data_IF_845480765675
#
_entry.id   IF_845480765675
#
_cell.length_a   1.000
_cell.length_b   1.000
_cell.length_c   1.000
_cell.angle_alpha   90.00
_cell.angle_beta   90.00
_cell.angle_gamma   90.00
#
_symmetry.space_group_name_H-M   'P 1'
#
loop_
_entity.id
_entity.type
_entity.pdbx_description
1 polymer ?
#
# COMPACT_ATOMS: atom_id res chain seq x y z
N UNK A 1 0.15 -20.34 -5.40
CA UNK A 1 -0.70 -19.42 -4.53
C UNK A 1 -2.05 -19.08 -5.36
N UNK A 2 -3.37 -19.70 -5.32
CA UNK A 2 -4.08 -18.92 -5.97
C UNK A 2 -4.91 -17.59 -6.08
N UNK A 3 -5.15 -16.56 -6.43
CA UNK A 3 -5.11 -15.79 -6.36
C UNK A 3 -7.02 -15.37 -6.57
N UNK A 4 -7.92 -15.50 -5.26
CA UNK A 4 -9.06 -15.32 -5.23
C UNK A 4 -9.42 -13.78 -5.53
N UNK A 5 -10.42 -13.44 -6.57
CA UNK A 5 -11.24 -12.28 -6.63
C UNK A 5 -11.75 -12.11 -5.02
N UNK A 6 -12.19 -11.17 -4.74
CA UNK A 6 -13.31 -10.72 -3.33
C UNK A 6 -14.16 -10.13 -4.57
N UNK A 7 -15.21 -10.83 -3.87
CA UNK A 7 -17.04 -10.84 -4.63
C UNK A 7 -17.57 -10.33 -3.40
N UNK A 8 -17.87 -8.96 -3.68
CA UNK A 8 -19.53 -8.52 -3.18
C UNK A 8 -19.88 -7.12 -3.88
N UNK A 9 -21.69 -7.68 -3.34
CA UNK A 9 -22.91 -7.21 -4.16
C UNK A 9 -22.43 -6.57 -5.50
N UNK A 10 -22.72 -8.33 -6.22
CA UNK A 10 -22.17 -8.30 -7.69
C UNK A 10 -20.94 -7.83 -8.75
N UNK A 11 -20.10 -7.20 -7.81
CA UNK A 11 -18.60 -6.70 -8.23
C UNK A 11 -17.55 -8.19 -7.70
N UNK A 12 -16.96 -8.50 -8.49
CA UNK A 12 -15.50 -9.12 -8.69
C UNK A 12 -14.26 -8.39 -8.98
N UNK A 13 -14.10 -7.91 -7.33
CA UNK A 13 -12.38 -7.28 -7.99
C UNK A 13 -11.51 -7.89 -7.12
N UNK A 14 -10.59 -7.14 -7.06
CA UNK A 14 -9.10 -6.99 -6.91
C UNK A 14 -7.74 -6.33 -6.90
N UNK A 15 -7.81 -5.56 -6.11
CA UNK A 15 -6.53 -4.67 -6.33
C UNK A 15 -5.82 -4.29 -5.25
N UNK A 16 -4.32 -4.55 -6.11
CA UNK A 16 -2.81 -4.64 -5.64
C UNK A 16 -2.15 -3.87 -6.02
N UNK A 17 -1.69 -2.86 -5.35
CA UNK A 17 -0.56 -2.05 -5.40
C UNK A 17 0.50 -2.06 -4.58
N UNK A 18 1.55 -1.48 -4.94
CA UNK A 18 3.06 -1.28 -4.97
C UNK A 18 3.13 0.04 -4.62
N UNK A 19 2.73 0.77 -3.23
CA UNK A 19 2.69 1.81 -2.79
C UNK A 19 4.43 1.83 -2.24
N UNK A 20 5.06 3.11 -2.66
CA UNK A 20 6.29 4.21 -1.75
C UNK A 20 6.40 5.22 -1.23
N UNK A 21 6.93 5.19 -0.82
CA UNK A 21 7.17 6.65 -0.29
C UNK A 21 7.96 6.85 0.66
N UNK A 22 9.06 8.38 0.93
CA UNK A 22 10.09 8.27 1.68
C UNK A 22 9.78 9.14 3.23
N UNK A 23 10.71 9.15 4.13
CA UNK A 23 10.37 10.25 5.48
C UNK A 23 10.67 11.72 4.54
N UNK A 24 10.25 12.51 5.27
CA UNK A 24 11.05 14.32 4.91
C UNK A 24 12.19 14.70 4.59
N UNK A 25 12.40 14.90 3.70
CA UNK A 25 13.73 15.10 3.45
C UNK A 25 14.90 14.16 3.26
N UNK A 26 14.56 13.28 3.15
CA UNK A 26 15.04 11.65 3.25
C UNK A 26 15.69 11.83 4.56
N UNK A 27 15.67 11.92 5.56
CA UNK A 27 16.70 11.70 6.57
C UNK A 27 16.44 10.34 7.17
N UNK A 28 17.24 10.09 7.35
CA UNK A 28 17.61 8.65 7.69
C UNK A 28 17.02 7.75 8.76
N UNK A 29 15.55 8.33 9.21
CA UNK A 29 15.10 7.62 10.72
C UNK A 29 14.73 6.59 10.78
N UNK A 30 14.43 5.86 10.05
CA UNK A 30 14.21 4.39 10.79
C UNK A 30 15.40 3.14 9.89
N UNK A 31 16.80 3.75 10.21
CA UNK A 31 18.30 2.96 10.14
C UNK A 31 18.66 2.24 11.33
N UNK A 32 18.27 2.75 12.47
CA UNK A 32 18.25 1.85 13.87
C UNK A 32 16.88 1.04 13.77
N UNK A 33 16.94 -0.32 13.99
CA UNK A 33 16.10 -1.42 14.46
C UNK A 33 14.98 -0.93 15.14
N UNK A 34 15.13 -0.14 16.30
CA UNK A 34 14.08 0.09 16.89
C UNK A 34 13.19 1.05 16.23
N UNK A 35 13.47 1.79 15.39
CA UNK A 35 12.61 2.93 14.69
C UNK A 35 12.10 2.21 13.79
N UNK A 36 12.30 0.85 12.75
CA UNK A 36 12.26 0.34 11.98
C UNK A 36 10.90 -0.21 12.21
N UNK A 37 11.07 -1.24 13.26
CA UNK A 37 10.24 -1.78 14.13
C UNK A 37 8.79 -1.03 14.73
N UNK A 38 9.05 -0.07 14.92
CA UNK A 38 8.26 0.74 15.44
C UNK A 38 7.37 1.29 14.60
N UNK A 39 7.82 1.98 13.20
CA UNK A 39 7.53 2.63 11.95
C UNK A 39 6.15 1.39 11.30
N UNK A 40 7.32 0.10 11.37
CA UNK A 40 6.60 -0.95 10.86
C UNK A 40 5.21 -1.14 11.20
N UNK A 41 5.18 -1.33 12.52
CA UNK A 41 4.08 -1.35 13.67
C UNK A 41 3.04 -0.50 13.46
N UNK A 42 3.30 1.13 13.39
CA UNK A 42 2.43 2.01 13.38
C UNK A 42 2.00 1.88 11.68
N UNK A 43 2.51 1.55 10.61
CA UNK A 43 1.82 1.22 9.23
C UNK A 43 0.62 0.36 9.33
N UNK A 44 1.24 -0.94 10.01
CA UNK A 44 0.23 -2.23 10.13
C UNK A 44 -1.24 -1.49 10.83
N UNK A 45 -0.59 -0.60 11.90
CA UNK A 45 -2.26 -0.33 12.96
C UNK A 45 -2.40 0.64 12.00
N UNK A 46 -2.36 1.53 10.82
CA UNK A 46 -3.08 2.15 9.84
C UNK A 46 -3.52 1.47 8.94
N UNK A 47 -3.15 0.69 8.50
CA UNK A 47 -3.74 -0.77 7.48
C UNK A 47 -4.95 -0.88 7.90
N UNK A 48 -4.92 -1.68 9.19
CA UNK A 48 -5.76 -2.47 10.25
C UNK A 48 -6.60 -1.54 10.35
N UNK A 49 -6.87 -0.31 10.86
CA UNK A 49 -7.91 0.80 10.91
C UNK A 49 -8.89 1.14 9.54
N UNK A 50 -8.07 0.98 8.44
CA UNK A 50 -8.65 1.29 7.26
C UNK A 50 -9.25 -0.20 6.49
N UNK A 51 -8.73 -1.43 6.69
CA UNK A 51 -9.19 -2.57 6.14
C UNK A 51 -8.38 -2.41 4.95
N UNK A 52 -6.79 -2.06 4.62
CA UNK A 52 -6.15 -1.94 3.78
C UNK A 52 -5.26 -3.35 4.19
N UNK A 53 -5.35 -4.40 3.58
CA UNK A 53 -4.22 -5.66 3.38
C UNK A 53 -2.92 -5.32 2.92
N UNK A 54 -2.51 -5.79 3.85
CA UNK A 54 -0.97 -5.55 3.39
C UNK A 54 -0.73 -6.68 3.13
N UNK A 55 -0.04 -6.86 2.14
CA UNK A 55 0.49 -8.49 1.54
C UNK A 55 2.00 -8.55 1.95
N UNK A 56 2.98 -7.56 1.95
CA UNK A 56 4.08 -7.46 2.32
C UNK A 56 4.83 -5.87 2.38
N UNK A 57 5.41 -5.44 3.25
CA UNK A 57 5.87 -4.42 3.45
C UNK A 57 7.56 -4.91 3.97
N UNK A 58 8.47 -3.55 3.29
CA UNK A 58 9.92 -3.52 3.45
C UNK A 58 10.15 -2.11 3.68
N UNK A 59 11.09 -1.63 5.09
CA UNK A 59 11.27 -0.45 6.05
C UNK A 59 12.75 -0.08 5.64
N UNK A 60 12.80 0.59 4.69
CA UNK A 60 14.45 0.78 3.91
C UNK A 60 14.48 2.20 4.84
N UNK A 61 16.05 2.85 5.18
CA UNK A 61 16.61 3.56 6.30
C UNK A 61 15.41 5.07 6.51
N UNK A 62 15.19 5.34 5.12
CA UNK A 62 14.42 6.65 4.58
C UNK A 62 13.62 6.62 3.83
N UNK A 63 12.86 5.43 3.36
CA UNK A 63 11.93 4.83 2.94
C UNK A 63 11.14 3.79 2.71
N UNK A 64 9.94 3.47 2.61
CA UNK A 64 9.18 2.35 2.72
C UNK A 64 8.51 1.81 1.45
N UNK A 65 8.43 0.15 1.17
CA UNK A 65 7.91 0.01 0.26
C UNK A 65 6.66 -1.10 0.88
N UNK A 66 5.53 -1.26 0.24
CA UNK A 66 4.49 -2.33 0.88
C UNK A 66 3.77 -2.30 -0.53
N UNK A 67 3.03 -4.03 -0.48
CA UNK A 67 2.64 -4.34 -1.37
C UNK A 67 0.81 -4.43 -0.72
N UNK A 68 -0.01 -3.65 -0.69
CA UNK A 68 -1.48 -3.20 -0.72
C UNK A 68 -2.25 -4.32 -1.26
N UNK A 69 -3.57 -5.17 -0.85
CA UNK A 69 -4.41 -5.30 -1.50
C UNK A 69 -5.32 -3.96 -0.93
N UNK A 70 -6.39 -2.99 -1.33
CA UNK A 70 -7.03 -2.01 -1.22
C UNK A 70 -8.42 -2.57 -1.28
N UNK A 71 -9.17 -1.81 0.17
CA UNK A 71 -10.67 -1.86 -0.06
C UNK A 71 -11.37 -1.47 -1.02
N UNK A 72 -13.00 -1.77 -0.65
CA UNK A 72 -13.94 -0.75 -2.13
C UNK A 72 -13.78 0.47 -2.20
N UNK A 73 -13.81 1.35 -3.21
CA UNK A 73 -14.04 2.69 -3.01
C UNK A 73 -12.36 3.75 -2.30
N UNK A 74 -11.75 2.85 -2.27
CA UNK A 74 -10.42 3.32 -1.77
C UNK A 74 -9.25 3.03 -2.79
N UNK A 75 -8.77 4.31 -3.06
CA UNK A 75 -7.85 3.95 -4.61
C UNK A 75 -6.79 4.46 -3.90
N UNK A 76 -5.26 4.47 -4.26
CA UNK A 76 -3.84 4.56 -3.80
C UNK A 76 -3.67 6.04 -3.42
N UNK A 77 -4.16 6.84 -4.10
CA UNK A 77 -3.74 8.07 -3.34
C UNK A 77 -4.80 8.17 -1.71
N UNK A 78 -5.75 7.81 -1.80
CA UNK A 78 -6.41 8.25 -0.18
C UNK A 78 -5.48 7.03 0.69
N UNK A 79 -5.49 5.71 0.14
CA UNK A 79 -4.45 4.23 0.44
C UNK A 79 -3.23 5.10 1.16
N UNK A 80 -2.53 5.88 0.53
CA UNK A 80 -1.09 6.44 0.54
C UNK A 80 -1.62 7.56 1.92
N UNK A 81 -2.86 8.80 1.75
CA UNK A 81 -2.83 9.66 2.55
C UNK A 81 -2.93 9.25 3.92
N UNK A 82 -3.86 7.73 4.00
CA UNK A 82 -4.65 7.19 5.29
C UNK A 82 -3.08 6.37 6.04
N UNK A 83 -2.63 6.06 5.25
CA UNK A 83 -1.28 5.26 5.86
C UNK A 83 -0.47 5.94 6.71
N UNK A 84 0.11 6.83 5.85
CA UNK A 84 1.01 8.53 5.99
C UNK A 84 0.33 9.07 7.12
N UNK A 85 -0.75 9.30 7.28
CA UNK A 85 -1.26 10.33 8.36
C UNK A 85 -1.39 9.34 9.30
N UNK A 86 -2.13 8.69 9.70
CA UNK A 86 -1.97 7.90 11.13
C UNK A 86 -0.63 7.26 11.46
N UNK A 87 0.24 6.54 10.62
CA UNK A 87 1.47 6.20 10.99
C UNK A 87 2.32 7.34 11.55
N UNK A 88 2.44 8.52 11.02
CA UNK A 88 2.75 9.87 11.14
C UNK A 88 2.87 10.29 12.83
N UNK A 89 1.32 10.39 12.98
CA UNK A 89 0.73 10.69 14.19
C UNK A 89 0.83 10.03 15.06
N UNK A 90 1.21 8.58 14.74
CA UNK A 90 1.29 7.42 15.92
C UNK A 90 2.87 7.50 16.22
N UNK A 91 3.78 7.73 15.04
CA UNK A 91 5.30 7.39 15.45
C UNK A 91 5.49 8.75 16.36
N UNK A 92 5.07 9.70 16.44
CA UNK A 92 4.73 11.09 16.94
C UNK A 92 4.47 11.35 18.25
N UNK A 93 3.65 10.65 18.71
CA UNK A 93 3.18 10.19 19.79
C UNK A 93 3.84 9.22 20.70
N UNK A 94 4.49 7.89 19.88
CA UNK A 94 5.39 7.20 20.87
C UNK A 94 6.97 7.56 20.97
N UNK A 95 7.39 8.22 19.72
CA UNK A 95 8.62 9.10 19.84
C UNK A 95 8.73 10.49 19.66
N UNK A 96 8.35 10.98 20.47
CA UNK A 96 8.34 12.39 20.54
C UNK A 96 9.59 13.44 20.18
N UNK A 97 10.44 12.64 20.77
CA UNK A 97 12.14 13.66 20.14
C UNK A 97 12.17 13.68 18.93
N UNK A 98 11.61 12.59 18.01
CA UNK A 98 11.53 12.92 16.29
C UNK A 98 11.41 14.07 16.02
N UNK A 99 10.56 15.05 16.75
CA UNK A 99 10.41 16.16 16.53
C UNK A 99 11.16 17.45 16.33
N UNK A 100 12.53 17.15 17.03
CA UNK A 100 14.03 17.70 17.24
C UNK A 100 13.97 17.88 15.71
N UNK A 101 13.72 16.81 14.76
CA UNK A 101 14.49 16.78 13.32
C UNK A 101 13.26 17.30 12.38
N UNK A 102 12.08 17.05 13.08
CA UNK A 102 10.63 17.37 12.58
C UNK A 102 9.60 18.32 13.33
N UNK A 103 10.19 19.73 13.48
CA UNK A 103 9.58 20.35 14.58
C UNK A 103 7.91 20.75 13.62
N UNK A 104 7.86 20.89 12.40
CA UNK A 104 6.33 21.14 11.88
C UNK A 104 5.84 19.42 12.15
N UNK A 105 5.83 18.79 12.26
CA UNK A 105 4.85 17.43 12.53
C UNK A 105 4.95 16.32 11.32
N UNK A 106 6.05 16.87 10.38
CA UNK A 106 5.87 16.06 9.44
C UNK A 106 7.03 14.83 9.18
N UNK A 107 6.59 13.76 9.43
CA UNK A 107 7.42 12.04 9.49
C UNK A 107 7.66 11.92 7.82
N UNK A 108 7.14 11.88 7.42
CA UNK A 108 6.50 11.98 5.55
C UNK A 108 7.21 13.20 4.68
N UNK A 109 7.52 12.84 3.70
CA UNK A 109 7.52 13.59 2.30
C UNK A 109 5.99 13.54 2.34
N UNK A 110 5.61 14.83 1.03
CA UNK A 110 4.13 14.64 0.34
C UNK A 110 4.22 13.98 -1.02
N UNK A 111 4.62 13.80 -1.51
CA UNK A 111 4.59 12.22 -2.63
C UNK A 111 4.70 11.03 -2.45
N UNK A 112 4.41 10.59 -2.99
CA UNK A 112 4.42 8.54 -2.68
C UNK A 112 4.49 8.30 -4.49
N UNK A 113 5.14 7.24 -4.89
CA UNK A 113 5.01 6.30 -6.03
C UNK A 113 3.68 5.17 -5.15
N UNK A 114 2.74 4.54 -6.77
CA UNK A 114 2.05 4.30 -6.70
C UNK A 114 2.05 3.06 -8.71
N UNK A 115 2.04 2.23 -7.52
CA UNK A 115 2.38 1.09 -9.04
C UNK A 115 1.04 -0.01 -9.26
N UNK A 116 0.42 0.02 -10.01
CA UNK A 116 -0.44 -1.74 -10.18
C UNK A 116 0.21 -2.81 -9.90
N UNK A 117 0.10 -3.82 -8.91
CA UNK A 117 0.83 -5.42 -9.33
C UNK A 117 -0.59 -6.00 -9.68
N UNK A 118 -0.56 -5.94 -11.02
CA UNK A 118 -1.89 -7.14 -12.22
C UNK A 118 -1.05 -8.29 -11.82
N UNK A 119 -2.06 -9.16 -12.59
CA UNK A 119 -1.79 -10.55 -13.02
C UNK A 119 -0.05 -10.51 -14.22
N UNK A 120 0.24 -10.99 -15.32
CA UNK A 120 0.71 -10.86 -16.27
C UNK A 120 -0.12 -10.09 -17.29
N UNK A 121 1.08 -9.28 -17.93
CA UNK A 121 0.30 -8.50 -18.91
C UNK A 121 -0.66 -9.06 -19.82
N UNK A 122 0.39 -9.96 -21.02
CA UNK A 122 0.39 -11.42 -21.82
C UNK A 122 -0.83 -11.91 -21.47
N UNK A 123 -1.20 -12.58 -20.16
CA UNK A 123 -1.96 -13.38 -19.77
C UNK A 123 -3.50 -13.05 -19.91
N UNK A 124 -3.50 -11.46 -18.98
CA UNK A 124 -4.31 -11.16 -19.01
C UNK A 124 -5.06 -10.97 -20.42
N UNK A 125 -4.26 -10.27 -21.67
CA UNK A 125 -4.37 -9.91 -22.66
C UNK A 125 -4.94 -11.03 -23.63
N UNK A 126 -4.24 -11.65 -23.43
CA UNK A 126 -4.90 -13.57 -23.89
C UNK A 126 -6.37 -14.25 -23.24
N UNK A 127 -6.06 -13.90 -22.01
CA UNK A 127 -7.53 -14.06 -21.58
C UNK A 127 -8.72 -13.61 -21.84
N UNK A 128 -8.49 -12.11 -22.37
CA UNK A 128 -9.57 -11.09 -22.91
C UNK A 128 -10.09 -11.64 -24.03
N UNK A 129 -8.96 -11.78 -24.69
CA UNK A 129 -9.10 -12.26 -26.39
C UNK A 129 -9.78 -13.89 -26.79
N UNK A 130 -9.39 -14.78 -25.74
CA UNK A 130 -10.25 -15.93 -25.45
C UNK A 130 -11.58 -16.32 -25.33
N UNK A 131 -11.92 -14.84 -24.74
CA UNK A 131 -13.20 -14.97 -23.77
C UNK A 131 -14.25 -16.12 -24.40
N UNK A 132 -14.61 -16.10 -26.02
CA UNK A 132 -15.19 -17.30 -26.75
C UNK A 132 -15.42 -18.82 -26.23
N UNK A 133 -14.10 -18.29 -26.45
CA UNK A 133 -13.60 -20.21 -26.52
C UNK A 133 -13.89 -20.37 -24.86
N UNK A 134 -13.78 -19.55 -23.69
CA UNK A 134 -13.87 -19.83 -22.40
C UNK A 134 -14.93 -19.77 -22.19
N UNK A 135 -15.97 -18.77 -22.76
CA UNK A 135 -17.68 -19.27 -22.51
C UNK A 135 -17.97 -20.29 -23.33
N UNK A 136 -17.47 -20.99 -24.38
CA UNK A 136 -18.13 -21.93 -25.51
C UNK A 136 -19.16 -20.86 -25.97
N UNK A 137 -19.20 -19.35 -26.27
CA UNK A 137 -19.88 -19.01 -26.88
C UNK A 137 -19.23 -18.56 -28.53
N UNK A 138 -20.32 -19.07 -29.52
CA UNK A 138 -19.78 -18.66 -31.15
C UNK A 138 -21.01 -17.36 -31.21
N UNK A 139 -20.70 -16.43 -32.17
CA UNK A 139 -21.78 -15.31 -32.39
C UNK A 139 -21.97 -15.54 -33.88
N UNK A 140 -23.21 -15.55 -34.32
CA UNK A 140 -23.43 -15.47 -35.15
C UNK A 140 -23.21 -14.27 -36.74
#
# INVERSE_FOLDING_TARGET
MQLALAMENHCARRSVWHIEWCTKYRYEMMRKEENRRLVEACIRQAACRHDIKLLAIEIMPDHVHVIAELPKGTDEERAAKLLKGFSAWKIFQVKEHFRLRYPKGHFWSRGYMARTVGLDEEKAIWYVKNQQAHHDVTFL
#
